data_IF_660101857155
#
_entry.id   IF_660101857155
#
_cell.length_a   1.000
_cell.length_b   1.000
_cell.length_c   1.000
_cell.angle_alpha   90.00
_cell.angle_beta   90.00
_cell.angle_gamma   90.00
#
_symmetry.space_group_name_H-M   'P 1'
#
loop_
_entity.id
_entity.type
_entity.pdbx_description
1 polymer ?
#
# COMPACT_ATOMS: atom_id res chain seq x y z
N UNK A 1 44.79 -93.90 15.57
CA UNK A 1 45.82 -92.91 14.84
C UNK A 1 44.91 -91.68 14.92
N UNK A 2 45.98 -90.66 15.71
CA UNK A 2 45.60 -89.31 15.93
C UNK A 2 44.45 -88.94 16.70
N UNK A 3 44.20 -88.05 17.77
CA UNK A 3 44.06 -88.02 19.19
C UNK A 3 42.84 -86.29 19.92
N UNK A 4 42.70 -87.03 21.03
CA UNK A 4 42.34 -86.27 22.29
C UNK A 4 41.79 -84.77 21.11
N UNK A 5 40.57 -84.10 21.95
CA UNK A 5 40.80 -82.97 22.11
C UNK A 5 39.54 -82.34 23.64
N UNK A 6 40.04 -82.51 24.74
CA UNK A 6 39.73 -81.53 26.24
C UNK A 6 38.80 -80.90 25.53
N UNK A 7 37.88 -80.73 26.64
CA UNK A 7 36.38 -80.35 27.06
C UNK A 7 36.96 -78.56 27.31
N UNK A 8 36.24 -77.51 26.91
CA UNK A 8 36.26 -76.25 27.08
C UNK A 8 35.23 -75.56 28.16
N UNK A 9 35.22 -75.15 29.24
CA UNK A 9 34.59 -74.21 30.08
C UNK A 9 33.88 -73.24 29.09
N UNK A 10 32.46 -73.32 28.94
CA UNK A 10 31.63 -72.14 28.78
C UNK A 10 31.79 -71.03 29.56
N UNK A 11 32.08 -69.65 28.86
CA UNK A 11 32.17 -68.32 29.43
C UNK A 11 30.43 -67.86 30.34
N UNK A 12 30.44 -67.61 31.41
CA UNK A 12 29.10 -67.04 31.77
C UNK A 12 28.90 -65.75 31.40
N UNK A 13 27.69 -65.13 30.93
CA UNK A 13 27.88 -63.86 30.01
C UNK A 13 27.89 -62.53 31.03
N UNK A 14 28.42 -61.56 30.24
CA UNK A 14 28.91 -60.55 31.01
C UNK A 14 27.22 -60.24 31.33
N UNK A 15 27.46 -59.31 32.89
CA UNK A 15 25.94 -58.81 33.53
C UNK A 15 26.20 -57.68 32.25
N UNK A 16 24.66 -57.35 32.06
CA UNK A 16 24.45 -55.92 31.13
C UNK A 16 24.71 -54.51 31.84
N UNK A 17 25.86 -53.74 31.63
CA UNK A 17 25.87 -52.48 31.89
C UNK A 17 24.20 -51.71 31.78
N UNK A 18 24.17 -51.25 33.22
CA UNK A 18 23.19 -50.03 33.31
C UNK A 18 22.60 -48.81 32.33
N UNK A 19 22.46 -48.79 31.72
CA UNK A 19 22.18 -47.51 30.72
C UNK A 19 21.34 -46.55 31.57
N UNK A 20 22.61 -45.75 32.14
CA UNK A 20 21.68 -44.38 32.55
C UNK A 20 20.90 -44.06 32.28
N UNK A 21 19.17 -43.18 32.20
CA UNK A 21 18.58 -42.71 31.40
C UNK A 21 18.55 -41.19 31.04
N UNK A 22 18.60 -41.37 29.67
CA UNK A 22 19.23 -40.59 28.95
C UNK A 22 18.63 -39.06 28.72
N UNK A 23 19.86 -38.24 28.62
CA UNK A 23 19.98 -36.81 28.64
C UNK A 23 18.62 -36.83 27.76
N UNK A 24 17.51 -35.56 28.39
CA UNK A 24 16.82 -35.13 27.48
C UNK A 24 17.29 -34.23 26.39
N UNK A 25 16.68 -34.60 25.03
CA UNK A 25 17.01 -33.53 23.59
C UNK A 25 17.03 -32.15 24.07
N UNK A 26 17.86 -31.59 24.18
CA UNK A 26 17.94 -30.11 23.89
C UNK A 26 17.05 -29.35 22.67
N UNK A 27 16.04 -29.19 22.94
CA UNK A 27 14.91 -28.70 21.99
C UNK A 27 15.85 -27.51 21.57
N UNK A 28 15.98 -27.54 19.74
CA UNK A 28 16.86 -26.24 19.47
C UNK A 28 16.11 -25.27 19.37
N UNK A 29 16.41 -23.89 19.30
CA UNK A 29 15.92 -22.47 19.79
C UNK A 29 14.47 -22.97 18.67
N UNK A 30 12.79 -22.57 19.22
CA UNK A 30 11.87 -22.70 18.37
C UNK A 30 12.12 -22.25 16.82
N UNK A 31 11.39 -22.98 16.03
CA UNK A 31 11.57 -22.31 14.65
C UNK A 31 11.41 -21.02 15.02
N UNK A 32 11.53 -19.98 13.62
CA UNK A 32 11.01 -18.47 13.95
C UNK A 32 9.85 -18.56 13.62
N UNK A 33 9.20 -17.91 14.12
CA UNK A 33 7.56 -17.46 14.26
C UNK A 33 7.52 -17.00 12.53
N UNK A 34 6.27 -17.87 12.56
CA UNK A 34 5.72 -17.29 10.70
C UNK A 34 5.85 -16.04 10.77
N UNK A 35 6.22 -15.53 9.61
CA UNK A 35 6.18 -14.03 9.66
C UNK A 35 4.79 -13.36 8.82
N UNK A 36 4.20 -12.81 9.28
CA UNK A 36 2.83 -12.54 9.41
C UNK A 36 2.32 -11.99 8.19
N UNK A 37 1.14 -12.02 8.02
CA UNK A 37 0.42 -11.75 6.57
C UNK A 37 0.44 -10.43 6.66
N UNK A 38 0.50 -9.55 5.52
CA UNK A 38 0.56 -7.73 5.46
C UNK A 38 -0.40 -7.69 4.03
N UNK A 39 -1.13 -6.78 4.40
CA UNK A 39 -2.86 -6.28 3.75
C UNK A 39 -2.13 -5.05 3.56
N UNK A 40 -1.87 -4.46 2.62
CA UNK A 40 -2.82 -2.69 2.30
C UNK A 40 -3.62 -3.06 1.82
N UNK A 41 -4.73 -2.13 2.81
CA UNK A 41 -6.14 -1.43 2.75
C UNK A 41 -6.85 -0.32 2.33
N UNK A 42 -5.30 -0.05 1.92
CA UNK A 42 -5.95 1.41 1.09
C UNK A 42 -6.52 1.66 -0.16
N UNK A 43 -7.31 2.86 -0.38
CA UNK A 43 -7.95 2.84 -1.61
C UNK A 43 -6.76 3.44 -2.66
N UNK A 44 -7.55 2.79 -4.07
CA UNK A 44 -6.45 3.36 -4.83
C UNK A 44 -6.21 4.94 -5.08
N UNK A 45 -4.78 4.96 -5.17
CA UNK A 45 -4.26 6.88 -5.20
C UNK A 45 -3.99 7.31 -3.16
N UNK A 46 -4.12 6.28 -2.60
CA UNK A 46 -3.52 6.94 -1.51
C UNK A 46 -1.98 6.38 -0.78
N UNK A 47 -0.99 6.20 -2.35
CA UNK A 47 0.32 5.88 -1.83
C UNK A 47 0.51 4.38 -1.86
N UNK A 48 -0.62 3.49 -2.24
CA UNK A 48 -0.27 2.20 -2.38
C UNK A 48 0.91 1.47 -3.54
N UNK A 49 1.35 2.20 -4.02
CA UNK A 49 2.55 1.64 -4.66
C UNK A 49 3.96 2.19 -4.08
N UNK A 50 3.76 3.10 -3.50
CA UNK A 50 5.20 3.55 -2.34
C UNK A 50 4.76 3.03 -1.04
N UNK A 51 3.48 2.49 -0.41
CA UNK A 51 3.92 0.82 0.39
C UNK A 51 4.27 -0.03 -0.06
N UNK A 52 3.97 -0.52 -1.25
CA UNK A 52 4.48 -1.76 -2.13
C UNK A 52 6.09 -1.73 -1.76
N UNK A 53 6.17 -0.65 -2.51
CA UNK A 53 8.14 -0.58 -2.45
C UNK A 53 8.69 -0.90 -1.35
N UNK A 54 8.17 0.46 -0.22
CA UNK A 54 8.62 0.37 1.16
C UNK A 54 8.53 -1.27 1.95
N UNK A 55 7.45 -1.66 1.87
CA UNK A 55 7.42 -3.19 2.43
C UNK A 55 8.59 -3.82 1.93
N UNK A 56 8.97 -4.14 0.51
CA UNK A 56 9.65 -4.77 -0.14
C UNK A 56 11.47 -4.41 0.46
N UNK A 57 11.49 -2.85 0.74
CA UNK A 57 12.88 -2.76 1.53
C UNK A 57 12.39 -2.95 2.48
N UNK A 58 11.68 -3.67 3.44
CA UNK A 58 11.35 -4.12 4.88
C UNK A 58 11.89 -5.74 4.88
N UNK A 59 11.93 -6.23 3.53
CA UNK A 59 12.01 -7.24 3.60
C UNK A 59 10.76 -8.32 3.59
N UNK A 60 9.94 -7.59 2.99
CA UNK A 60 8.44 -8.12 2.98
C UNK A 60 8.14 -8.66 1.05
N UNK A 61 8.06 -10.15 0.58
CA UNK A 61 7.69 -10.10 -0.56
C UNK A 61 5.87 -9.89 -0.71
N UNK A 62 5.16 -8.66 -1.23
CA UNK A 62 3.94 -8.13 -1.29
C UNK A 62 3.70 -7.86 -2.55
N UNK A 63 2.57 -8.34 -3.09
CA UNK A 63 2.34 -8.54 -4.33
C UNK A 63 1.81 -6.95 -4.62
N UNK A 64 1.23 -6.29 -5.28
CA UNK A 64 0.99 -4.71 -5.75
C UNK A 64 -0.19 -4.83 -6.79
N UNK A 65 -1.98 -5.28 -6.41
CA UNK A 65 -2.77 -5.23 -7.21
C UNK A 65 -2.69 -6.51 -8.42
N UNK A 66 -2.28 -7.69 -7.66
CA UNK A 66 -2.19 -8.53 -8.37
C UNK A 66 -3.22 -8.68 -9.43
N UNK A 67 -2.66 -8.98 -10.56
CA UNK A 67 -3.67 -9.09 -11.96
C UNK A 67 -3.72 -10.43 -12.75
N UNK A 68 -3.09 -11.45 -11.43
CA UNK A 68 -3.18 -13.06 -12.69
C UNK A 68 -4.73 -13.56 -12.43
N UNK A 69 -4.88 -15.02 -12.77
CA UNK A 69 -6.01 -15.65 -13.57
C UNK A 69 -6.31 -16.03 -11.95
N UNK A 70 -5.34 -16.49 -11.10
CA UNK A 70 -5.62 -17.18 -9.66
C UNK A 70 -6.67 -15.95 -8.29
N UNK A 71 -5.55 -15.21 -8.71
CA UNK A 71 -6.34 -13.93 -8.29
C UNK A 71 -7.92 -13.34 -8.64
N UNK A 72 -7.85 -13.41 -9.44
CA UNK A 72 -9.30 -13.12 -10.16
C UNK A 72 -10.27 -14.44 -10.06
N UNK A 73 -10.36 -15.41 -9.86
CA UNK A 73 -10.71 -16.69 -10.02
C UNK A 73 -11.42 -16.62 -7.93
N UNK A 74 -10.66 -16.33 -7.09
CA UNK A 74 -10.55 -16.17 -5.76
C UNK A 74 -11.42 -14.80 -5.59
N UNK A 75 -11.51 -13.50 -6.60
CA UNK A 75 -12.32 -12.70 -5.85
C UNK A 75 -13.58 -12.93 -6.95
N UNK A 76 -14.01 -13.23 -7.82
CA UNK A 76 -15.27 -14.02 -8.40
C UNK A 76 -16.17 -15.05 -7.65
N UNK A 77 -15.10 -16.18 -7.05
CA UNK A 77 -15.75 -16.97 -6.22
C UNK A 77 -16.12 -16.27 -4.70
N UNK A 78 -15.51 -15.35 -4.68
CA UNK A 78 -15.75 -14.36 -3.19
C UNK A 78 -15.08 -15.19 -1.78
N UNK A 79 -14.06 -16.05 -2.14
CA UNK A 79 -13.26 -17.03 -1.41
C UNK A 79 -12.32 -16.10 -0.07
N UNK A 80 -11.80 -15.37 -0.22
CA UNK A 80 -10.60 -14.65 -0.13
C UNK A 80 -9.50 -15.12 0.18
N UNK A 81 -9.42 -16.42 -0.70
CA UNK A 81 -8.06 -17.69 -0.61
C UNK A 81 -7.66 -17.18 -1.88
N UNK A 82 -6.66 -16.19 -1.94
CA UNK A 82 -5.73 -16.03 -2.94
C UNK A 82 -4.86 -16.92 -2.81
N UNK A 83 -4.49 -17.57 -4.59
CA UNK A 83 -3.52 -18.78 -4.46
C UNK A 83 -2.01 -18.06 -4.32
N UNK A 84 -1.67 -16.78 -4.67
CA UNK A 84 -0.65 -16.22 -4.26
C UNK A 84 -0.27 -15.88 -3.11
N UNK A 85 -1.05 -16.25 -1.86
CA UNK A 85 -0.31 -15.86 -0.38
C UNK A 85 0.09 -17.40 0.03
N UNK A 86 0.35 -17.92 -0.66
CA UNK A 86 0.94 -19.51 -0.08
C UNK A 86 2.34 -19.73 -0.20
N UNK A 87 2.54 -18.39 -0.51
CA UNK A 87 4.36 -18.05 -1.03
C UNK A 87 4.35 -16.69 -0.97
N UNK A 88 3.40 -15.55 -0.83
CA UNK A 88 3.94 -14.22 -0.68
C UNK A 88 3.43 -13.84 1.11
N UNK A 89 4.59 -12.45 1.45
CA UNK A 89 3.69 -12.09 2.52
C UNK A 89 2.21 -11.51 2.47
N UNK A 90 1.82 -10.86 1.61
CA UNK A 90 0.81 -9.98 1.27
C UNK A 90 0.57 -9.32 -0.03
N UNK A 91 -0.83 -8.45 0.29
CA UNK A 91 -1.16 -8.16 -1.11
C UNK A 91 -1.74 -6.49 -0.71
N UNK A 92 -1.56 -5.86 -1.39
CA UNK A 92 -1.94 -4.17 -1.66
C UNK A 92 -2.99 -3.58 -2.77
N UNK A 93 -3.17 -2.74 -1.90
CA UNK A 93 -4.61 -1.75 -3.30
C UNK A 93 -5.70 -2.53 -2.90
N UNK A 94 -6.44 -2.26 -4.12
CA UNK A 94 -8.40 -2.63 -3.95
C UNK A 94 -8.60 -3.94 -3.89
N UNK A 95 -7.42 -4.28 -4.37
CA UNK A 95 -7.82 -5.68 -4.53
C UNK A 95 -7.99 -6.56 -2.99
N UNK A 96 -7.74 -6.36 -1.93
CA UNK A 96 -8.07 -6.43 -0.15
C UNK A 96 -9.07 -5.79 -0.05
N UNK A 97 -9.91 -4.56 -0.71
CA UNK A 97 -10.56 -3.76 0.14
C UNK A 97 -11.93 -4.74 0.28
N UNK A 98 -12.41 -5.46 -0.31
CA UNK A 98 -13.75 -6.22 -0.67
C UNK A 98 -13.39 -7.05 0.83
N UNK A 99 -12.39 -7.72 0.94
CA UNK A 99 -12.12 -8.96 1.56
C UNK A 99 -11.42 -9.05 2.90
N UNK A 100 -11.13 -7.29 3.52
CA UNK A 100 -9.92 -7.97 4.36
C UNK A 100 -10.46 -8.20 5.47
N UNK A 101 -11.92 -8.51 6.17
CA UNK A 101 -12.34 -8.86 7.10
C UNK A 101 -12.19 -10.66 7.11
N UNK A 102 -12.64 -11.17 5.70
CA UNK A 102 -12.19 -12.83 5.46
C UNK A 102 -10.83 -12.65 5.41
N UNK A 103 -9.91 -11.82 4.72
CA UNK A 103 -8.59 -12.20 5.21
C UNK A 103 -8.01 -12.08 6.80
N UNK A 104 -8.38 -11.31 7.66
CA UNK A 104 -8.21 -11.31 8.54
C UNK A 104 -8.93 -12.30 9.92
N UNK A 105 -9.97 -13.01 9.43
CA UNK A 105 -10.13 -14.11 9.92
C UNK A 105 -9.08 -15.75 9.20
N UNK A 106 -8.96 -15.41 7.99
CA UNK A 106 -8.03 -17.08 7.27
C UNK A 106 -6.71 -16.65 7.73
N UNK A 107 -6.22 -15.26 8.45
CA UNK A 107 -4.87 -15.18 8.86
C UNK A 107 -4.51 -14.64 10.13
N UNK A 108 -4.73 -15.10 11.07
CA UNK A 108 -4.82 -14.65 12.60
C UNK A 108 -3.23 -14.09 12.53
N UNK A 109 -3.73 -13.32 13.32
CA UNK A 109 -1.75 -11.81 13.48
C UNK A 109 -1.51 -11.24 12.44
N UNK A 110 -2.20 -11.61 11.18
CA UNK A 110 -2.07 -10.46 9.98
C UNK A 110 -1.53 -8.85 10.54
N UNK A 111 -1.12 -8.23 9.61
CA UNK A 111 -1.06 -6.90 9.57
C UNK A 111 -1.45 -5.97 8.81
N UNK A 112 -2.44 -5.09 8.91
CA UNK A 112 -3.43 -4.21 7.96
C UNK A 112 -2.61 -2.84 8.27
N UNK A 113 -2.68 -2.41 6.82
CA UNK A 113 -2.26 -0.67 6.86
C UNK A 113 -3.13 0.09 5.67
N UNK A 114 -3.64 0.73 6.34
CA UNK A 114 -4.72 1.39 6.18
C UNK A 114 -3.94 2.82 5.02
N UNK A 115 -3.29 3.13 4.40
CA UNK A 115 -2.94 4.20 3.60
C UNK A 115 -4.13 5.07 3.35
N UNK A 116 -4.16 6.21 3.73
CA UNK A 116 -4.86 7.60 3.72
C UNK A 116 -4.38 9.04 3.06
N UNK A 117 -5.12 10.04 2.47
CA UNK A 117 -5.01 11.01 1.95
C UNK A 117 -5.89 12.21 2.57
N UNK A 118 -5.40 13.09 2.16
CA UNK A 118 -6.89 14.39 2.41
C UNK A 118 -7.12 13.94 0.80
N UNK A 119 -8.85 14.77 1.08
CA UNK A 119 -10.17 13.92 0.61
C UNK A 119 -9.99 14.57 -0.70
N UNK A 120 -9.96 16.24 -0.80
CA UNK A 120 -10.13 17.06 -1.87
C UNK A 120 -8.79 16.31 -3.06
N UNK A 121 -7.12 16.52 -2.41
CA UNK A 121 -6.24 15.89 -3.36
C UNK A 121 -6.26 14.20 -4.07
N UNK A 122 -7.07 13.32 -2.94
CA UNK A 122 -7.26 11.90 -3.34
C UNK A 122 -8.25 12.03 -4.52
N UNK A 123 -9.58 12.91 -4.71
CA UNK A 123 -10.42 13.05 -5.33
C UNK A 123 -9.77 13.62 -6.84
N UNK A 124 -8.53 14.70 -6.79
CA UNK A 124 -8.35 15.19 -7.93
C UNK A 124 -7.18 13.85 -8.18
N UNK A 125 -6.60 13.17 -7.76
CA UNK A 125 -5.79 12.13 -7.95
C UNK A 125 -6.71 10.68 -8.99
N UNK A 126 -7.99 10.56 -8.20
CA UNK A 126 -8.82 9.91 -9.02
C UNK A 126 -9.23 10.29 -9.95
N UNK A 127 -9.55 11.35 -10.29
CA UNK A 127 -10.02 11.77 -11.67
C UNK A 127 -9.20 11.50 -12.81
N UNK A 128 -7.86 11.88 -12.40
CA UNK A 128 -6.85 11.64 -13.52
C UNK A 128 -6.45 10.17 -13.46
N UNK A 129 -7.13 9.30 -12.59
CA UNK A 129 -6.15 7.66 -13.17
C UNK A 129 -7.68 6.72 -13.43
N UNK A 130 -8.49 7.69 -13.85
CA UNK A 130 -9.80 6.99 -14.08
C UNK A 130 -9.81 7.70 -15.49
N UNK A 131 -9.17 8.22 -16.21
CA UNK A 131 -9.30 8.91 -17.75
C UNK A 131 -9.08 7.58 -17.98
N UNK A 132 -9.66 7.34 -19.57
CA UNK A 132 -9.35 6.66 -20.66
C UNK A 132 -7.98 6.71 -21.07
N UNK A 133 -6.92 5.54 -21.14
CA UNK A 133 -5.53 5.61 -21.33
C UNK A 133 -5.73 5.78 -22.99
N UNK A 134 -5.65 7.02 -23.45
CA UNK A 134 -4.83 6.83 -25.11
C UNK A 134 -4.34 6.24 -25.85
N UNK A 135 -3.79 5.37 -25.18
CA UNK A 135 -3.81 4.13 -25.24
C UNK A 135 -3.26 2.96 -24.76
N UNK A 136 -3.52 1.83 -25.36
CA UNK A 136 -3.94 0.74 -24.84
C UNK A 136 -2.49 0.60 -23.42
N UNK A 137 -3.16 -0.55 -22.51
CA UNK A 137 -2.19 -0.80 -21.11
C UNK A 137 -0.99 -1.75 -21.86
N UNK A 138 -0.58 -2.01 -22.91
CA UNK A 138 0.42 -3.08 -22.92
C UNK A 138 0.96 -3.70 -21.94
N UNK A 139 1.23 -4.94 -22.10
CA UNK A 139 1.90 -5.97 -21.13
C UNK A 139 1.21 -6.14 -19.79
N UNK A 140 -0.43 -6.20 -20.30
CA UNK A 140 -1.34 -6.50 -18.85
C UNK A 140 -1.72 -8.02 -19.34
N UNK A 141 -1.73 -8.64 -18.22
CA UNK A 141 -2.64 -10.59 -18.62
C UNK A 141 -4.17 -10.22 -18.92
N UNK A 142 -4.47 -11.48 -20.01
CA UNK A 142 -5.73 -11.16 -20.21
C UNK A 142 -7.25 -11.19 -19.50
N UNK A 143 -6.51 -11.43 -18.09
CA UNK A 143 -7.37 -11.15 -17.49
C UNK A 143 -7.84 -9.57 -16.77
N UNK A 144 -7.00 -8.86 -16.77
CA UNK A 144 -6.55 -7.60 -16.19
C UNK A 144 -8.14 -6.49 -15.98
N UNK A 145 -8.21 -6.65 -17.71
CA UNK A 145 -9.74 -5.95 -18.04
C UNK A 145 -10.78 -6.33 -17.17
N UNK A 146 -10.97 -7.29 -16.55
CA UNK A 146 -12.31 -8.19 -16.16
C UNK A 146 -12.02 -7.91 -14.59
N UNK A 147 -10.93 -8.51 -14.30
CA UNK A 147 -10.92 -7.73 -12.91
C UNK A 147 -10.78 -6.53 -12.52
N UNK A 148 -9.94 -5.56 -13.39
CA UNK A 148 -10.25 -4.13 -12.90
C UNK A 148 -11.77 -3.72 -13.16
N UNK A 149 -12.54 -4.15 -13.71
CA UNK A 149 -14.05 -3.90 -14.14
C UNK A 149 -14.71 -4.69 -12.67
N UNK A 150 -14.22 -6.11 -12.07
CA UNK A 150 -15.00 -6.42 -11.12
C UNK A 150 -14.53 -5.49 -9.45
N UNK A 151 -13.34 -5.45 -9.81
CA UNK A 151 -12.88 -4.38 -8.54
C UNK A 151 -13.07 -2.71 -8.51
N UNK A 152 -13.55 -2.12 -9.85
CA UNK A 152 -14.16 -0.98 -9.56
C UNK A 152 -15.50 -1.36 -8.84
N UNK A 153 -16.54 -2.03 -9.46
CA UNK A 153 -18.02 -2.58 -9.17
C UNK A 153 -17.69 -2.76 -7.65
N UNK A 154 -16.91 -3.61 -7.11
CA UNK A 154 -17.38 -4.23 -6.14
C UNK A 154 -16.46 -2.52 -4.82
N UNK A 155 -15.58 -2.30 -4.68
CA UNK A 155 -15.42 -0.86 -4.52
C UNK A 155 -16.23 -0.01 -4.28
N UNK A 156 -16.30 0.40 -5.29
CA UNK A 156 -17.06 1.86 -5.70
C UNK A 156 -18.29 1.83 -6.20
N UNK A 157 -18.87 0.55 -6.29
CA UNK A 157 -20.03 0.03 -7.35
C UNK A 157 -20.13 1.14 -8.37
N UNK A 158 -19.26 1.13 -9.04
CA UNK A 158 -19.21 2.25 -10.20
C UNK A 158 -17.52 2.03 -10.97
N UNK A 159 -18.25 1.52 -12.67
CA UNK A 159 -16.73 1.40 -13.24
C UNK A 159 -16.15 3.26 -13.79
N UNK A 160 -16.93 4.17 -13.61
CA UNK A 160 -16.69 5.62 -13.72
C UNK A 160 -16.45 6.15 -12.95
N UNK A 161 -15.25 7.50 -12.58
CA UNK A 161 -15.57 8.30 -11.76
C UNK A 161 -16.33 9.24 -11.65
N UNK A 162 -17.13 8.95 -10.23
CA UNK A 162 -17.80 10.28 -9.73
C UNK A 162 -17.81 10.45 -8.43
N UNK A 163 -17.06 12.07 -7.81
CA UNK A 163 -16.56 12.47 -7.02
C UNK A 163 -17.16 12.30 -5.41
N UNK A 164 -18.51 12.26 -5.86
CA UNK A 164 -19.38 12.04 -4.54
C UNK A 164 -19.48 10.62 -4.13
N UNK A 165 -19.38 9.83 -5.17
CA UNK A 165 -19.56 8.22 -4.98
C UNK A 165 -18.51 7.94 -4.32
N UNK A 166 -17.38 8.61 -4.99
CA UNK A 166 -15.85 7.90 -4.72
C UNK A 166 -15.84 8.96 -2.57
N UNK A 167 -16.24 9.74 -2.59
CA UNK A 167 -16.18 10.71 -1.34
C UNK A 167 -16.91 9.64 -0.34
N UNK A 168 -18.30 9.56 -0.59
CA UNK A 168 -19.15 8.32 0.26
C UNK A 168 -18.42 6.77 0.37
N UNK A 169 -17.73 6.39 -0.57
CA UNK A 169 -16.38 4.64 -0.38
C UNK A 169 -15.52 5.10 0.66
N UNK A 170 -14.66 6.42 0.21
CA UNK A 170 -13.03 6.51 1.22
C UNK A 170 -13.61 6.66 2.73
N UNK A 171 -14.57 7.69 3.00
CA UNK A 171 -15.51 7.72 4.20
C UNK A 171 -15.73 6.39 4.84
N UNK A 172 -16.48 5.67 3.94
CA UNK A 172 -17.08 4.61 4.75
C UNK A 172 -16.48 3.78 5.08
N UNK A 173 -15.49 3.49 4.03
CA UNK A 173 -14.37 2.35 3.95
C UNK A 173 -13.33 2.45 5.08
N UNK A 174 -12.75 4.20 5.44
CA UNK A 174 -12.12 4.22 6.82
C UNK A 174 -12.48 4.22 8.11
N UNK A 175 -13.78 4.11 7.88
CA UNK A 175 -15.16 4.37 9.29
C UNK A 175 -15.31 2.85 9.77
N UNK A 176 -15.46 2.29 8.55
CA UNK A 176 -15.58 0.42 8.67
C UNK A 176 -13.91 -0.28 9.33
N UNK A 177 -13.13 -0.06 8.67
CA UNK A 177 -12.02 -0.39 8.57
C UNK A 177 -11.62 -0.41 10.56
N UNK A 178 -11.66 1.17 10.68
CA UNK A 178 -11.19 1.30 12.40
C UNK A 178 -12.13 0.79 13.28
N UNK A 179 -13.59 0.66 12.86
CA UNK A 179 -14.66 0.06 13.62
C UNK A 179 -14.02 -1.47 13.88
N UNK A 180 -13.41 -1.68 12.47
CA UNK A 180 -13.26 -3.62 13.00
C UNK A 180 -12.05 -3.92 13.61
N UNK A 181 -10.97 -2.96 13.91
CA UNK A 181 -9.85 -3.20 14.61
C UNK A 181 -9.75 -2.34 15.72
N UNK A 182 -10.96 -1.93 16.43
CA UNK A 182 -11.34 -0.89 17.04
C UNK A 182 -10.69 -1.02 19.15
N UNK A 183 -10.74 -3.01 19.19
CA UNK A 183 -9.95 -3.50 20.13
C UNK A 183 -8.44 -4.15 20.02
N UNK A 184 -8.21 -3.77 18.73
CA UNK A 184 -6.92 -4.42 18.30
C UNK A 184 -5.44 -3.28 17.60
N UNK A 185 -5.40 -2.65 18.31
CA UNK A 185 -4.10 -1.65 17.84
C UNK A 185 -3.63 -1.74 17.40
N UNK A 186 -2.46 -3.37 17.81
CA UNK A 186 -1.57 -3.73 17.17
C UNK A 186 -1.71 -4.27 15.81
N UNK A 187 -2.53 -4.35 15.16
CA UNK A 187 -3.15 -4.78 13.86
C UNK A 187 -3.21 -4.04 12.79
N UNK A 188 -3.82 -2.64 13.03
CA UNK A 188 -4.01 -1.88 12.08
C UNK A 188 -3.15 -0.80 12.41
N UNK A 189 -2.21 0.09 11.37
CA UNK A 189 -1.85 1.03 10.95
C UNK A 189 -2.51 1.78 10.18
N UNK A 190 -2.82 3.13 10.56
CA UNK A 190 -3.16 4.25 9.44
C UNK A 190 -1.72 4.94 9.10
N UNK A 191 -2.12 5.40 8.12
CA UNK A 191 -0.29 6.19 7.61
C UNK A 191 -0.92 6.93 6.14
N UNK A 192 -0.62 8.29 6.16
CA UNK A 192 -0.65 8.96 4.97
C UNK A 192 0.69 9.22 4.80
N UNK A 193 1.40 8.49 3.30
CA UNK A 193 2.41 8.59 3.01
C UNK A 193 2.38 9.81 2.58
N UNK A 194 1.19 10.63 1.90
CA UNK A 194 1.52 11.95 1.22
C UNK A 194 1.48 13.11 1.58
N UNK A 195 1.66 12.81 3.30
CA UNK A 195 1.39 13.57 4.60
C UNK A 195 3.15 13.85 4.60
N UNK A 196 4.01 12.23 4.34
CA UNK A 196 5.57 12.30 4.56
C UNK A 196 5.39 11.35 5.71
N UNK A 197 4.79 10.70 5.80
CA UNK A 197 4.68 9.59 7.11
C UNK A 197 5.23 8.59 6.45
N UNK A 198 6.08 7.76 6.54
CA UNK A 198 6.97 6.75 6.16
C UNK A 198 7.70 5.49 7.30
N UNK A 199 8.33 5.23 6.73
CA UNK A 199 9.22 4.29 7.74
C UNK A 199 9.19 4.09 9.61
N UNK A 200 9.55 5.35 9.74
CA UNK A 200 9.24 5.75 11.04
C UNK A 200 8.10 5.18 11.92
N UNK A 201 7.07 5.23 10.89
CA UNK A 201 5.55 4.44 11.79
C UNK A 201 5.39 2.99 10.98
N UNK A 202 6.12 2.64 10.22
CA UNK A 202 5.86 1.14 9.55
C UNK A 202 6.93 0.06 9.77
N UNK A 203 7.97 0.64 10.09
CA UNK A 203 8.90 -0.32 10.27
C UNK A 203 8.76 -0.85 11.79
N UNK A 204 8.42 0.09 12.67
CA UNK A 204 7.79 -0.39 14.16
C UNK A 204 6.52 -1.62 14.77
N UNK A 205 5.83 -0.83 13.39
CA UNK A 205 4.42 -1.81 13.63
C UNK A 205 4.75 -2.98 13.30
N UNK A 206 5.55 -3.12 12.22
CA UNK A 206 5.82 -4.50 11.53
C UNK A 206 7.04 -5.59 12.74
N UNK A 207 7.47 -4.68 13.79
CA UNK A 207 8.58 -5.13 14.17
C UNK A 207 10.30 -5.39 14.28
N UNK A 208 10.21 -4.63 12.65
CA UNK A 208 11.56 -4.39 11.79
C UNK A 208 12.53 -3.00 12.20
N UNK A 209 13.46 -3.26 11.88
CA UNK A 209 14.40 -1.86 12.15
C UNK A 209 13.89 -0.54 10.66
N UNK A 210 13.82 0.62 11.36
CA UNK A 210 14.27 1.46 9.98
C UNK A 210 15.48 1.31 9.21
N UNK A 211 15.41 1.22 7.69
CA UNK A 211 16.14 1.49 7.38
C UNK A 211 16.74 2.62 6.85
N UNK A 212 17.87 3.08 6.36
CA UNK A 212 18.97 4.31 6.00
C UNK A 212 18.55 5.18 4.59
N UNK A 213 17.40 4.02 3.92
CA UNK A 213 17.20 4.60 2.74
C UNK A 213 16.03 5.63 3.12
N UNK A 214 16.04 6.57 2.08
CA UNK A 214 14.62 6.97 1.75
C UNK A 214 13.30 6.28 1.97
N UNK A 215 11.68 6.90 2.38
CA UNK A 215 10.88 6.28 1.89
C UNK A 215 10.53 6.56 0.54
N UNK A 216 9.76 5.29 -0.73
CA UNK A 216 9.80 5.26 -1.90
C UNK A 216 8.58 6.17 -1.89
N UNK A 217 9.11 6.97 -3.20
CA UNK A 217 7.67 8.31 -3.78
C UNK A 217 7.54 7.64 -5.10
N UNK A 218 7.28 6.72 -5.61
CA UNK A 218 6.63 6.06 -6.54
C UNK A 218 5.19 6.78 -6.98
N UNK A 219 5.74 7.38 -7.85
CA UNK A 219 4.52 8.59 -8.84
C UNK A 219 4.36 10.12 -7.93
N UNK A 220 4.91 10.82 -7.45
CA UNK A 220 4.94 12.12 -7.13
C UNK A 220 4.14 13.09 -8.91
N UNK A 221 3.03 13.32 -8.69
CA UNK A 221 3.41 14.29 -9.90
C UNK A 221 3.86 15.62 -8.57
N UNK A 222 5.13 16.26 -9.57
CA UNK A 222 5.64 17.25 -8.65
C UNK A 222 4.87 17.70 -7.76
N UNK A 223 5.07 17.99 -6.58
CA UNK A 223 4.25 19.63 -5.97
C UNK A 223 4.70 20.66 -6.70
N UNK A 224 3.59 20.91 -7.15
CA UNK A 224 3.28 22.79 -7.21
C UNK A 224 3.08 23.54 -5.91
N UNK A 225 4.99 24.09 -5.48
CA UNK A 225 4.60 25.03 -4.57
C UNK A 225 3.15 25.88 -4.43
N UNK A 226 2.31 25.58 -3.05
CA UNK A 226 1.70 26.72 -2.45
C UNK A 226 2.16 27.95 -2.83
N UNK A 227 1.34 29.02 -3.80
CA UNK A 227 1.96 30.29 -4.25
C UNK A 227 1.55 30.70 -2.82
N UNK A 228 1.98 31.88 -2.09
CA UNK A 228 2.37 32.24 -1.07
C UNK A 228 1.10 33.67 -1.39
N UNK A 229 0.56 33.55 -0.62
CA UNK A 229 -0.56 34.67 -0.72
C UNK A 229 -0.32 35.86 -1.02
N UNK A 230 -0.13 36.95 -2.14
CA UNK A 230 -0.04 38.19 -2.51
C UNK A 230 0.34 38.98 -1.29
N UNK A 231 0.97 39.85 -1.22
CA UNK A 231 0.77 40.95 -0.37
C UNK A 231 -0.27 41.79 -0.85
N UNK A 232 -1.24 42.32 0.25
CA UNK A 232 -1.58 43.77 -0.93
C UNK A 232 -0.77 45.01 -0.94
N UNK A 233 -0.66 45.07 -2.26
CA UNK A 233 -0.01 46.75 -2.56
C UNK A 233 -0.85 47.44 -2.26
N UNK A 234 -0.18 48.31 -1.12
CA UNK A 234 -0.59 49.91 -0.78
C UNK A 234 -0.98 50.38 -1.71
N UNK A 235 -2.22 51.41 -1.92
CA UNK A 235 -2.15 52.37 -2.68
C UNK A 235 -1.32 53.70 -2.84
N UNK A 236 -0.92 53.40 -3.97
CA UNK A 236 -0.12 55.04 -4.72
C UNK A 236 -0.88 56.13 -4.54
N UNK A 237 -0.76 56.91 -4.07
CA UNK A 237 -0.89 58.77 -4.13
C UNK A 237 -1.06 59.20 -5.58
N UNK A 238 -2.02 59.84 -5.73
CA UNK A 238 -1.90 60.55 -7.59
C UNK A 238 -1.19 61.39 -7.73
N UNK A 239 -0.17 61.55 -8.54
CA UNK A 239 0.57 62.30 -9.19
C UNK A 239 -0.08 63.59 -10.19
N UNK A 240 0.02 65.13 -9.97
CA UNK A 240 -0.52 65.90 -10.81
C UNK A 240 -0.26 65.78 -12.31
N UNK A 241 -1.32 66.58 -13.01
CA UNK A 241 -0.87 66.40 -14.60
C UNK A 241 0.15 67.48 -15.06
N UNK A 242 0.90 66.93 -15.90
CA UNK A 242 2.02 67.39 -16.73
C UNK A 242 1.46 68.12 -17.98
N UNK A 243 1.45 69.42 -18.10
CA UNK A 243 0.53 69.94 -19.69
C UNK A 243 1.87 69.84 -20.64
N UNK A 244 1.77 68.86 -21.83
CA UNK A 244 2.29 69.03 -22.72
C UNK A 244 1.62 70.40 -24.44
N UNK A 245 2.17 70.69 -24.52
CA UNK A 245 1.89 71.79 -25.68
C UNK A 245 2.49 71.37 -26.86
N UNK A 246 1.21 71.41 -28.22
CA UNK A 246 1.72 71.33 -29.66
C UNK A 246 0.60 71.82 -30.58
N UNK A 247 1.06 73.08 -30.73
CA UNK A 247 0.70 74.13 -31.77
C UNK A 247 1.07 73.34 -33.50
N UNK A 248 0.14 73.66 -34.09
CA UNK A 248 0.45 73.65 -35.29
C UNK A 248 -1.22 73.71 -36.08
N UNK A 249 -1.27 74.10 -37.64
CA UNK A 249 -1.29 75.47 -37.74
C UNK A 249 -2.73 75.73 -38.30
N UNK A 250 -3.23 77.02 -38.70
CA UNK A 250 -4.23 77.98 -39.76
C UNK A 250 -4.44 77.64 -40.74
N UNK A 251 -5.42 77.89 -41.73
CA UNK A 251 -6.85 78.63 -41.45
C UNK A 251 -7.40 77.71 -42.60
N UNK A 252 -8.68 78.64 -43.39
CA UNK A 252 -9.62 79.85 -43.03
C UNK A 252 -10.72 79.44 -43.09
N UNK A 253 -11.54 81.16 -43.12
CA UNK A 253 -12.90 81.62 -43.00
C UNK A 253 -13.96 81.03 -43.87
N UNK A 254 -15.08 81.01 -43.20
CA UNK A 254 -16.88 81.65 -44.23
C UNK A 254 -17.43 80.62 -43.52
N UNK A 255 -19.46 81.00 -43.02
CA UNK A 255 -19.35 82.49 -43.52
C UNK A 255 -20.66 82.60 -42.55
N UNK A 256 -21.57 83.61 -42.60
CA UNK A 256 -22.90 84.17 -41.89
C UNK A 256 -22.83 84.62 -40.41
N UNK A 257 -22.89 86.42 -40.65
CA UNK A 257 -23.79 86.99 -41.51
C UNK A 257 -22.72 88.21 -41.55
#
# INVERSE_FOLDING_TARGET
MTPDRAVRPGSLPRTGAVRHPGAVPRLGPPAPAPRPKIFGIGLSRTGTRSLTAALRTLGFDVAHYPADPGTYAALLAGTARFPLLDHRDGITDITVVPYYQDLDRAWPGAKFILTVREEEAWLASCRTHWKPAIDGKAGRSEVYPQLQRFLRAAVYASHAFDPERFRTVARRHTAEVLRHFAGRPGDLLVLDITAGQGYERLAPFLGVPVPDEPFPHTNAYARVPAEAPETPETPETPEAPVADGTAGPAAPTGGAR
#
